data_IF_999692062812
#
_entry.id   IF_999692062812
#
_cell.length_a   1.000
_cell.length_b   1.000
_cell.length_c   1.000
_cell.angle_alpha   90.00
_cell.angle_beta   90.00
_cell.angle_gamma   90.00
#
_symmetry.space_group_name_H-M   'P 1'
#
loop_
_entity.id
_entity.type
_entity.pdbx_description
1 polymer ?
#
# COMPACT_ATOMS: atom_id res chain seq x y z
N UNK A 1 -4.75 4.02 -23.13
CA UNK A 1 -6.11 3.56 -22.51
C UNK A 1 -6.38 2.10 -22.40
N UNK A 2 -6.01 1.05 -22.74
CA UNK A 2 -6.44 -0.15 -23.00
C UNK A 2 -5.80 -1.15 -21.34
N UNK A 3 -4.60 -0.38 -20.72
CA UNK A 3 -4.04 -0.80 -19.35
C UNK A 3 -5.58 -1.03 -18.18
N UNK A 4 -5.49 0.26 -18.22
CA UNK A 4 -6.16 0.35 -17.30
C UNK A 4 -7.85 -0.38 -17.01
N UNK A 5 -8.66 -0.13 -18.00
CA UNK A 5 -9.58 -0.98 -18.36
C UNK A 5 -9.54 -3.01 -18.12
N UNK A 6 -8.60 -2.89 -19.22
CA UNK A 6 -7.93 -4.74 -18.94
C UNK A 6 -7.71 -5.36 -17.69
N UNK A 7 -7.38 -4.17 -16.52
CA UNK A 7 -6.98 -4.50 -15.55
C UNK A 7 -7.50 -4.14 -14.07
N UNK A 8 -8.60 -2.98 -14.20
CA UNK A 8 -9.43 -2.35 -13.69
C UNK A 8 -10.06 -3.27 -12.49
N UNK A 9 -10.49 -4.56 -12.44
CA UNK A 9 -11.24 -5.52 -11.74
C UNK A 9 -10.11 -5.82 -10.79
N UNK A 10 -8.73 -6.04 -11.22
CA UNK A 10 -7.65 -6.59 -10.33
C UNK A 10 -6.98 -5.73 -9.46
N UNK A 11 -6.99 -4.34 -10.19
CA UNK A 11 -6.41 -3.39 -9.44
C UNK A 11 -7.53 -3.27 -8.27
N UNK A 12 -8.31 -2.33 -8.61
CA UNK A 12 -9.65 -2.86 -7.60
C UNK A 12 -9.33 -3.85 -6.32
N UNK A 13 -9.87 -4.86 -6.78
CA UNK A 13 -9.49 -6.14 -5.73
C UNK A 13 -7.86 -5.87 -4.96
N UNK A 14 -7.07 -5.44 -5.50
CA UNK A 14 -5.90 -5.52 -4.38
C UNK A 14 -5.32 -4.57 -4.31
N UNK A 15 -6.46 -2.85 -4.72
CA UNK A 15 -6.60 -1.91 -3.89
C UNK A 15 -6.81 -2.20 -2.73
N UNK A 16 -8.35 -2.96 -2.52
CA UNK A 16 -9.14 -3.10 -1.43
C UNK A 16 -8.18 -4.17 -0.47
N UNK A 17 -7.80 -4.89 -0.87
CA UNK A 17 -6.69 -5.62 0.22
C UNK A 17 -5.84 -5.15 0.65
N UNK A 18 -5.00 -3.92 -0.13
CA UNK A 18 -4.12 -3.61 0.83
C UNK A 18 -4.82 -2.22 1.91
N UNK A 19 -5.89 -1.98 0.82
CA UNK A 19 -6.72 -1.26 2.42
C UNK A 19 -7.05 -1.83 3.55
N UNK A 20 -7.42 -3.17 3.77
CA UNK A 20 -7.66 -3.66 4.73
C UNK A 20 -6.79 -4.23 6.04
N UNK A 21 -5.86 -4.49 4.93
CA UNK A 21 -4.02 -4.78 5.53
C UNK A 21 -3.57 -3.74 5.71
N UNK A 22 -3.65 -2.38 5.56
CA UNK A 22 -3.26 -0.99 6.03
C UNK A 22 -4.38 -0.61 7.30
N UNK A 23 -5.30 -1.25 7.71
CA UNK A 23 -6.48 -0.81 8.56
C UNK A 23 -5.87 -1.90 9.93
N UNK A 24 -5.57 -2.85 9.23
CA UNK A 24 -4.98 -3.97 10.30
C UNK A 24 -3.96 -3.52 10.86
N UNK A 25 -2.54 -3.23 9.86
CA UNK A 25 -1.46 -2.60 10.28
C UNK A 25 -1.75 -1.52 11.23
N UNK A 26 -2.51 -0.35 11.10
CA UNK A 26 -3.08 0.66 11.58
C UNK A 26 -3.16 0.29 12.90
N UNK A 27 -4.34 -0.81 13.47
CA UNK A 27 -4.71 -1.05 14.52
C UNK A 27 -3.44 -1.98 15.30
N UNK A 28 -2.89 -3.01 14.70
CA UNK A 28 -2.06 -3.81 15.59
C UNK A 28 -0.66 -3.16 15.97
N UNK A 29 -0.09 -2.48 14.83
CA UNK A 29 1.13 -1.73 14.72
C UNK A 29 0.97 -0.57 14.89
N UNK A 30 0.27 0.36 14.53
CA UNK A 30 0.06 1.71 14.55
C UNK A 30 -0.21 2.40 16.11
N UNK A 31 -1.75 1.77 16.38
CA UNK A 31 -1.73 2.13 17.38
C UNK A 31 -0.57 2.15 19.34
N UNK A 32 0.15 1.25 18.83
CA UNK A 32 0.74 1.08 20.33
C UNK A 32 2.73 1.48 19.81
N UNK A 33 2.42 1.98 18.27
CA UNK A 33 4.05 2.57 17.81
C UNK A 33 4.29 3.73 17.81
N UNK A 34 3.03 4.34 17.72
CA UNK A 34 3.10 5.64 17.37
C UNK A 34 2.07 6.63 18.39
N UNK A 35 2.87 7.44 18.17
CA UNK A 35 2.24 9.10 18.93
C UNK A 35 0.57 9.12 18.33
N UNK A 36 -0.26 9.27 19.53
CA UNK A 36 -1.46 9.71 18.76
C UNK A 36 -1.51 10.70 17.92
N UNK A 37 -0.94 11.94 17.70
CA UNK A 37 -1.43 13.16 16.52
C UNK A 37 -0.71 12.52 15.10
N UNK A 38 0.39 11.63 15.40
CA UNK A 38 0.48 10.95 14.03
C UNK A 38 -0.19 9.86 13.29
N UNK A 39 -0.40 9.03 14.53
CA UNK A 39 -1.60 8.17 14.09
C UNK A 39 -2.76 8.63 13.32
N UNK A 40 -3.12 10.01 14.01
CA UNK A 40 -4.17 10.71 13.45
C UNK A 40 -4.13 11.28 12.18
N UNK A 41 -2.72 11.50 11.60
CA UNK A 41 -2.41 12.01 10.68
C UNK A 41 -2.61 10.68 9.15
N UNK A 42 -2.00 9.45 9.91
CA UNK A 42 -1.67 8.74 8.90
C UNK A 42 -3.33 7.78 8.12
N UNK A 43 -4.35 7.65 9.43
CA UNK A 43 -5.69 7.47 9.41
C UNK A 43 -6.40 8.59 8.81
N UNK A 44 -6.14 9.43 8.28
CA UNK A 44 -6.78 10.67 7.49
C UNK A 44 -6.98 9.93 5.94
N UNK A 45 -5.88 9.88 5.26
CA UNK A 45 -5.72 9.37 3.79
C UNK A 45 -6.12 8.07 4.31
N UNK A 46 -5.96 7.09 4.54
CA UNK A 46 -6.39 5.75 5.33
C UNK A 46 -8.28 5.41 4.94
N UNK A 47 -8.70 6.88 5.82
CA UNK A 47 -10.19 6.57 5.87
C UNK A 47 -10.78 7.05 4.51
N UNK A 48 -10.04 8.06 4.14
CA UNK A 48 -10.53 8.73 2.52
C UNK A 48 -10.26 7.25 1.37
N UNK A 49 -9.41 6.33 1.80
CA UNK A 49 -8.63 5.30 0.70
C UNK A 49 -7.55 5.67 -0.15
N UNK A 50 -7.15 6.51 0.42
CA UNK A 50 -6.28 7.44 -0.58
C UNK A 50 -4.97 6.93 -0.04
N UNK A 51 -4.35 5.68 -0.92
CA UNK A 51 -3.69 4.78 -0.38
C UNK A 51 -2.24 4.92 -1.05
N UNK A 52 -2.20 6.34 -1.67
CA UNK A 52 -1.03 7.08 -2.42
C UNK A 52 -0.45 8.06 -1.13
N UNK A 53 -1.28 8.46 -1.22
CA UNK A 53 -1.46 9.84 0.34
C UNK A 53 -1.13 8.76 1.38
N UNK A 54 -1.79 8.08 1.90
CA UNK A 54 -1.04 6.86 2.61
C UNK A 54 0.06 6.43 2.99
N UNK A 55 0.89 5.99 1.54
CA UNK A 55 2.12 5.51 1.83
C UNK A 55 3.12 6.54 1.77
N UNK A 56 2.55 7.63 1.26
CA UNK A 56 3.14 8.88 1.59
C UNK A 56 3.66 9.12 3.12
N UNK A 57 2.82 9.49 3.89
CA UNK A 57 2.47 9.80 5.56
C UNK A 57 3.46 8.61 5.94
N UNK A 58 2.87 7.28 5.49
CA UNK A 58 3.29 6.45 5.99
C UNK A 58 5.10 6.50 5.88
N UNK A 59 5.24 6.43 4.99
CA UNK A 59 7.01 6.41 4.88
C UNK A 59 7.71 7.82 5.73
N UNK A 60 6.89 8.51 5.74
CA UNK A 60 7.23 9.72 6.25
C UNK A 60 7.22 9.52 8.32
N UNK A 61 6.36 8.47 9.05
CA UNK A 61 6.47 8.13 10.15
C UNK A 61 7.21 6.36 10.32
N UNK A 62 8.26 6.33 9.23
CA UNK A 62 9.10 4.94 9.60
C UNK A 62 9.65 5.24 10.59
N UNK A 63 10.34 6.38 11.15
CA UNK A 63 11.08 5.99 12.31
C UNK A 63 10.39 5.72 13.68
N UNK A 64 9.27 5.85 13.56
CA UNK A 64 8.61 5.30 14.51
C UNK A 64 8.12 3.48 14.61
N UNK A 65 7.82 3.19 13.41
CA UNK A 65 7.62 1.91 13.62
C UNK A 65 9.26 0.94 13.43
N UNK A 66 10.36 1.55 12.80
CA UNK A 66 11.66 1.21 13.01
C UNK A 66 12.22 1.19 14.58
N UNK A 67 12.24 1.94 15.07
CA UNK A 67 12.12 1.93 16.36
C UNK A 67 11.32 1.14 17.64
N UNK A 68 10.09 1.11 16.77
CA UNK A 68 9.16 -0.05 17.37
C UNK A 68 9.84 -1.43 17.78
N UNK A 69 10.45 -1.51 16.56
CA UNK A 69 10.66 -3.02 16.59
C UNK A 69 10.13 -3.30 15.31
N UNK A 70 9.05 -2.98 14.95
CA UNK A 70 7.58 -3.45 13.70
C UNK A 70 8.26 -3.37 12.20
N UNK A 71 9.89 -3.12 12.04
CA UNK A 71 10.36 -3.20 10.62
C UNK A 71 9.87 -3.96 9.81
N UNK A 72 9.73 -5.10 10.01
CA UNK A 72 9.36 -6.16 8.83
C UNK A 72 8.42 -5.60 8.19
N UNK A 73 7.09 -5.95 8.75
CA UNK A 73 5.75 -5.62 8.83
C UNK A 73 5.56 -4.49 7.51
N UNK A 74 6.53 -2.94 8.53
CA UNK A 74 6.13 -1.73 7.88
C UNK A 74 6.63 -1.85 6.62
N UNK A 75 7.98 -2.19 6.27
CA UNK A 75 8.65 -2.13 5.32
C UNK A 75 8.05 -2.92 3.92
N UNK A 76 7.44 -4.05 4.63
CA UNK A 76 6.88 -5.00 3.40
C UNK A 76 4.93 -4.63 3.06
N UNK A 77 4.49 -3.70 3.87
CA UNK A 77 3.36 -2.95 3.28
C UNK A 77 3.69 -1.61 2.88
N UNK A 78 4.66 -1.21 3.01
CA UNK A 78 5.16 -0.22 2.37
C UNK A 78 5.73 -0.12 0.59
N UNK A 79 6.15 -1.72 1.03
CA UNK A 79 6.82 -1.68 -0.94
C UNK A 79 5.45 -2.47 -1.50
N UNK A 80 4.33 -2.58 -0.81
CA UNK A 80 3.51 -3.33 -1.39
C UNK A 80 2.57 -1.87 -2.17
N UNK A 81 2.09 -0.93 -1.04
CA UNK A 81 1.07 0.18 -1.95
C UNK A 81 2.35 0.90 -2.62
N UNK A 82 3.80 0.88 -2.99
CA UNK A 82 4.70 2.00 -3.64
C UNK A 82 4.31 0.51 -5.28
N UNK A 83 4.14 -0.56 -4.98
CA UNK A 83 4.36 -1.27 -6.42
C UNK A 83 2.50 -0.89 -6.85
N UNK A 84 1.62 -0.85 -6.09
CA UNK A 84 0.59 -0.78 -6.72
C UNK A 84 0.49 0.75 -7.02
N UNK A 85 0.91 2.04 -6.31
CA UNK A 85 0.73 3.20 -7.29
C UNK A 85 1.80 3.64 -8.13
N UNK A 86 2.67 2.27 -8.63
CA UNK A 86 3.16 2.35 -9.69
C UNK A 86 2.66 1.78 -10.64
N UNK A 87 1.65 0.75 -10.61
CA UNK A 87 1.00 0.47 -11.54
C UNK A 87 -0.23 1.65 -12.33
N UNK A 88 -0.70 2.06 -11.18
CA UNK A 88 -1.66 2.76 -11.50
C UNK A 88 -1.09 4.16 -11.86
N UNK A 89 -0.03 4.77 -11.70
CA UNK A 89 0.42 5.58 -12.78
C UNK A 89 1.53 4.98 -14.08
N UNK A 90 1.65 4.06 -13.98
CA UNK A 90 2.00 3.34 -14.97
C UNK A 90 0.72 2.96 -16.34
N UNK A 91 -0.89 2.42 -15.88
CA UNK A 91 -1.84 2.46 -16.27
C UNK A 91 -2.33 4.02 -16.83
N UNK A 92 -1.94 5.08 -15.88
CA UNK A 92 -2.68 6.18 -16.74
C UNK A 92 -1.93 6.86 -17.97
N UNK A 93 -0.49 6.55 -17.37
CA UNK A 93 0.56 7.35 -18.58
C UNK A 93 0.66 6.26 -20.16
N UNK A 94 -0.16 5.49 -19.56
CA UNK A 94 -0.83 4.61 -21.19
C UNK A 94 0.27 4.39 -21.88
N UNK A 95 1.16 3.92 -21.42
CA UNK A 95 2.53 2.87 -21.67
C UNK A 95 1.82 1.48 -20.98
N UNK A 96 1.13 0.25 -21.93
CA UNK A 96 0.71 -0.94 -21.52
C UNK A 96 2.19 -1.80 -21.35
N UNK A 97 3.30 -1.72 -20.79
CA UNK A 97 4.36 -2.03 -21.03
C UNK A 97 4.51 -3.33 -20.25
N UNK A 98 4.94 -4.78 -20.13
CA UNK A 98 5.17 -5.73 -19.49
C UNK A 98 5.48 -5.43 -18.04
N UNK A 99 5.92 -4.03 -17.43
CA UNK A 99 6.63 -3.60 -16.74
C UNK A 99 5.14 -3.36 -15.17
N UNK A 100 4.00 -2.58 -15.75
CA UNK A 100 2.77 -2.82 -15.32
C UNK A 100 2.56 -4.12 -14.84
N UNK A 101 1.86 -5.23 -15.62
CA UNK A 101 1.35 -6.39 -15.30
C UNK A 101 2.54 -7.21 -14.64
N UNK A 102 3.97 -6.83 -14.57
CA UNK A 102 4.80 -7.84 -13.71
C UNK A 102 4.32 -6.74 -11.91
N UNK A 103 4.24 -5.47 -12.06
CA UNK A 103 3.81 -4.63 -10.86
C UNK A 103 2.87 -5.59 -9.94
N UNK A 104 1.68 -5.35 -10.84
CA UNK A 104 0.69 -6.06 -10.26
C UNK A 104 1.01 -7.71 -10.00
N UNK A 105 1.52 -8.73 -11.24
CA UNK A 105 1.85 -10.09 -10.32
C UNK A 105 2.67 -9.85 -9.00
N UNK A 106 3.91 -9.08 -9.30
CA UNK A 106 4.59 -9.04 -7.90
C UNK A 106 3.49 -8.42 -6.33
N UNK A 107 2.91 -7.99 -6.81
CA UNK A 107 1.99 -7.09 -5.66
C UNK A 107 1.11 -8.36 -5.54
N UNK A 108 0.12 -9.37 -6.14
CA UNK A 108 -0.71 -10.40 -5.90
C UNK A 108 0.41 -11.44 -5.22
N UNK A 109 1.42 -12.02 -5.79
CA UNK A 109 2.49 -12.49 -4.96
C UNK A 109 2.78 -12.18 -3.61
N UNK A 110 2.96 -10.89 -3.17
CA UNK A 110 3.51 -10.53 -1.58
C UNK A 110 2.34 -10.41 -1.11
N UNK A 111 1.01 -9.97 -2.06
CA UNK A 111 -0.34 -10.21 -0.85
C UNK A 111 -0.15 -11.78 -0.53
N UNK A 112 -0.22 -12.51 -1.39
CA UNK A 112 -0.43 -14.06 -1.40
C UNK A 112 0.15 -14.68 -0.11
N UNK A 113 1.60 -14.58 -0.36
CA UNK A 113 2.70 -14.67 0.36
C UNK A 113 2.81 -14.84 2.03
N UNK A 114 1.94 -13.03 2.23
CA UNK A 114 1.51 -12.85 3.61
C UNK A 114 0.29 -13.32 4.07
N UNK A 115 -0.30 -14.20 3.78
CA UNK A 115 -1.58 -14.57 3.99
C UNK A 115 -1.09 -16.03 4.58
N UNK A 116 -0.04 -17.46 3.84
CA UNK A 116 0.15 -18.22 4.74
C UNK A 116 1.11 -18.59 5.66
#
# INVERSE_FOLDING_TARGET
MDFYRKHAHRIEHLSDLLLTRAEQFMAEQGTPALPPAVHAELMQPLDAGDLPAFAQALREAAVHFVMAGNSAEFWSLLNALQSLCQALEKAWHSQADESGERALDHLQEQLASQTA
#
